data_IF_082329422295
#
_entry.id   IF_082329422295
#
_cell.length_a   1.000
_cell.length_b   1.000
_cell.length_c   1.000
_cell.angle_alpha   90.00
_cell.angle_beta   90.00
_cell.angle_gamma   90.00
#
_symmetry.space_group_name_H-M   'P 1'
#
loop_
_entity.id
_entity.type
_entity.pdbx_description
1 polymer ?
#
# COMPACT_ATOMS: atom_id res chain seq x y z
N UNK A 1 -11.58 12.51 18.68
CA UNK A 1 -11.54 11.53 17.73
C UNK A 1 -10.50 11.49 16.13
N UNK A 2 -10.22 10.69 16.03
CA UNK A 2 -9.46 10.08 14.93
C UNK A 2 -10.73 10.37 13.49
N UNK A 3 -11.16 11.26 13.12
CA UNK A 3 -12.42 11.07 12.11
C UNK A 3 -11.48 12.15 11.03
N UNK A 4 -11.80 11.62 9.99
CA UNK A 4 -11.95 11.86 8.74
C UNK A 4 -13.23 12.44 8.31
N UNK A 5 -13.95 14.04 8.92
CA UNK A 5 -15.14 14.19 8.50
C UNK A 5 -15.39 14.59 6.98
N UNK A 6 -15.73 13.49 6.19
CA UNK A 6 -16.10 13.46 5.09
C UNK A 6 -17.48 14.15 4.85
N UNK A 7 -18.24 14.26 5.20
CA UNK A 7 -19.09 15.56 5.33
C UNK A 7 -19.71 15.82 7.09
N UNK A 8 -20.39 17.27 6.92
CA UNK A 8 -21.34 17.57 8.18
C UNK A 8 -22.76 17.25 7.70
N UNK A 9 -23.41 16.61 6.64
CA UNK A 9 -24.71 16.26 6.42
C UNK A 9 -25.29 15.31 7.19
N UNK A 10 -26.83 15.30 7.42
CA UNK A 10 -27.17 13.59 7.36
C UNK A 10 -26.72 12.93 6.97
N UNK A 11 -26.30 11.85 7.45
CA UNK A 11 -25.49 10.20 6.53
C UNK A 11 -26.50 9.47 5.65
N UNK A 12 -26.21 9.60 4.81
CA UNK A 12 -27.17 9.05 3.70
C UNK A 12 -26.27 7.43 3.22
N UNK A 13 -26.95 6.82 3.94
CA UNK A 13 -26.12 4.92 3.78
C UNK A 13 -25.59 4.79 2.02
N UNK A 14 -27.08 4.56 1.49
CA UNK A 14 -27.13 4.40 -0.06
C UNK A 14 -26.29 5.12 -0.64
N UNK A 15 -26.43 6.58 -1.03
CA UNK A 15 -25.87 7.34 -1.89
C UNK A 15 -23.97 7.43 -1.07
N UNK A 16 -23.80 7.29 0.36
CA UNK A 16 -22.35 6.70 -0.20
C UNK A 16 -21.70 5.68 -0.22
N UNK A 17 -22.10 5.20 -0.41
CA UNK A 17 -21.74 3.44 -0.58
C UNK A 17 -21.54 2.97 -2.21
N UNK A 18 -22.02 4.14 -2.71
CA UNK A 18 -22.24 4.33 -4.26
C UNK A 18 -20.66 5.72 -4.57
N UNK A 19 -20.59 6.08 -3.78
CA UNK A 19 -19.44 7.56 -3.61
C UNK A 19 -18.36 7.11 -3.38
N UNK A 20 -18.04 6.06 -2.58
CA UNK A 20 -16.59 5.27 -2.31
C UNK A 20 -16.11 4.50 -3.45
N UNK A 21 -14.87 4.85 -3.76
CA UNK A 21 -14.23 3.78 -5.00
C UNK A 21 -12.72 3.43 -3.57
N UNK A 22 -12.44 2.08 -3.97
CA UNK A 22 -11.22 1.75 -2.95
C UNK A 22 -10.25 2.32 -3.02
N UNK A 23 -9.53 2.70 -2.20
CA UNK A 23 -8.21 3.81 -1.79
C UNK A 23 -7.00 3.10 -1.16
N UNK A 24 -5.98 2.90 -1.16
CA UNK A 24 -4.85 2.91 -0.85
C UNK A 24 -4.42 3.40 0.44
N UNK A 25 -4.42 3.42 1.60
CA UNK A 25 -3.74 4.01 2.52
C UNK A 25 -2.60 2.79 3.64
N UNK A 26 -1.53 3.70 4.17
CA UNK A 26 -0.84 2.81 5.71
C UNK A 26 -1.51 4.22 6.16
N UNK A 27 -0.72 3.47 7.40
CA UNK A 27 -1.13 4.61 8.90
C UNK A 27 0.88 5.16 8.97
N UNK A 28 0.79 6.43 8.88
CA UNK A 28 1.58 7.12 9.12
C UNK A 28 2.31 7.26 10.40
N UNK A 29 1.40 7.47 11.11
CA UNK A 29 1.57 7.90 12.96
C UNK A 29 0.43 7.96 13.37
N UNK A 30 0.35 7.60 14.72
CA UNK A 30 -0.29 7.61 15.72
C UNK A 30 -0.35 8.50 16.66
N UNK A 31 -1.51 9.18 16.37
CA UNK A 31 -1.43 11.12 17.42
C UNK A 31 -2.41 11.07 18.54
N UNK A 32 -2.09 10.92 19.78
CA UNK A 32 -3.09 11.89 21.12
C UNK A 32 -2.88 13.32 20.36
N UNK A 33 -4.19 13.65 20.73
CA UNK A 33 -4.75 15.03 20.81
C UNK A 33 -5.55 15.73 21.82
N UNK A 34 -5.03 16.84 22.35
CA UNK A 34 -6.31 17.59 23.48
C UNK A 34 -7.62 18.36 22.48
N UNK A 35 -8.55 18.56 22.54
CA UNK A 35 -9.14 19.08 21.69
C UNK A 35 -9.26 20.48 22.75
N UNK A 36 -9.08 21.21 21.58
CA UNK A 36 -9.40 23.14 22.28
C UNK A 36 -11.03 23.94 22.12
N UNK A 37 -11.33 22.96 21.30
CA UNK A 37 -13.00 23.43 20.36
C UNK A 37 -12.63 23.83 19.13
N UNK A 38 -14.04 24.28 18.68
CA UNK A 38 -13.44 25.02 16.85
C UNK A 38 -13.18 24.06 15.66
N UNK A 39 -13.29 22.85 16.17
CA UNK A 39 -12.53 21.60 15.43
C UNK A 39 -10.76 21.83 15.66
N UNK A 40 -10.51 22.52 17.02
CA UNK A 40 -8.88 23.01 16.83
C UNK A 40 -8.45 21.86 17.58
N UNK A 41 -7.07 21.04 17.05
CA UNK A 41 -6.92 20.09 17.89
C UNK A 41 -5.40 20.26 18.76
N UNK A 42 -4.65 19.64 19.71
CA UNK A 42 -3.10 20.31 20.13
C UNK A 42 -3.03 18.70 20.15
N UNK A 43 -1.75 18.31 19.81
CA UNK A 43 -1.28 17.06 19.89
C UNK A 43 -0.27 17.09 21.52
N UNK A 44 -1.04 16.16 21.97
CA UNK A 44 0.30 15.70 23.11
C UNK A 44 1.17 14.37 23.22
N UNK A 45 1.14 14.02 22.52
CA UNK A 45 1.85 12.80 21.87
C UNK A 45 1.85 12.35 20.83
N UNK A 46 3.03 11.84 20.07
CA UNK A 46 2.89 11.38 18.74
C UNK A 46 3.87 10.08 18.63
N UNK A 47 3.33 8.90 17.72
CA UNK A 47 4.17 7.77 17.78
C UNK A 47 4.32 7.84 15.83
N UNK A 48 5.57 8.32 14.99
CA UNK A 48 5.75 7.94 14.34
C UNK A 48 5.78 6.05 13.52
N UNK A 49 5.44 5.64 12.80
CA UNK A 49 5.46 4.40 12.11
C UNK A 49 6.53 4.59 11.00
N UNK A 50 7.27 3.44 10.64
CA UNK A 50 7.96 3.34 9.64
C UNK A 50 7.29 3.48 8.88
N UNK A 51 7.76 4.03 7.43
CA UNK A 51 6.81 3.19 6.01
C UNK A 51 7.38 2.16 5.64
N UNK A 52 5.76 1.54 4.95
CA UNK A 52 5.84 0.40 4.38
C UNK A 52 6.65 0.29 3.09
N UNK A 53 6.63 1.16 2.18
CA UNK A 53 7.75 1.23 1.18
C UNK A 53 8.03 2.61 1.34
N UNK A 54 9.15 3.08 0.59
CA UNK A 54 9.37 4.78 -0.15
C UNK A 54 9.93 4.01 -1.75
N UNK A 55 9.28 4.83 -2.62
CA UNK A 55 9.78 4.73 -4.08
C UNK A 55 11.10 5.45 -4.17
N UNK A 56 12.29 4.94 -4.93
CA UNK A 56 13.57 5.11 -4.70
C UNK A 56 13.78 5.25 -6.49
N UNK A 57 15.40 5.98 -6.42
CA UNK A 57 15.18 6.53 -8.23
C UNK A 57 16.44 5.47 -8.22
N UNK A 58 15.69 5.02 -9.78
CA UNK A 58 16.24 3.84 -10.83
C UNK A 58 16.30 4.35 -11.58
N UNK A 59 17.47 4.61 -13.06
CA UNK A 59 17.39 5.52 -14.24
C UNK A 59 16.61 4.70 -15.40
N UNK A 60 15.63 4.01 -15.31
CA UNK A 60 14.94 3.36 -16.15
C UNK A 60 13.62 2.51 -15.52
N UNK A 61 13.40 2.36 -14.33
CA UNK A 61 12.27 1.49 -14.26
C UNK A 61 11.59 2.61 -12.62
N UNK A 62 10.24 1.70 -12.70
CA UNK A 62 9.85 2.28 -10.83
C UNK A 62 10.65 0.96 -9.75
N UNK A 63 11.21 1.41 -8.82
CA UNK A 63 11.66 0.85 -7.87
C UNK A 63 11.39 1.58 -6.35
N UNK A 64 11.10 0.40 -5.73
CA UNK A 64 10.97 0.29 -4.47
C UNK A 64 11.93 0.09 -3.62
N UNK A 65 11.29 0.62 -2.35
CA UNK A 65 12.25 -0.08 -0.99
C UNK A 65 11.01 -0.32 -0.01
N UNK A 66 10.58 -2.05 -0.29
CA UNK A 66 9.39 -2.79 0.34
C UNK A 66 9.76 -2.84 1.95
N UNK A 67 9.35 -2.64 2.97
CA UNK A 67 9.46 -3.49 3.93
C UNK A 67 8.61 -3.83 4.90
N UNK A 68 9.09 -5.00 5.79
CA UNK A 68 8.41 -5.97 6.29
C UNK A 68 8.27 -6.76 7.29
N UNK A 69 7.72 -7.66 8.21
CA UNK A 69 7.73 -8.34 9.14
C UNK A 69 8.34 -9.76 8.77
N UNK A 70 7.48 -9.85 7.99
CA UNK A 70 7.60 -11.30 7.05
C UNK A 70 6.88 -10.98 5.49
N UNK A 71 7.42 -12.25 5.13
CA UNK A 71 6.96 -12.18 3.00
C UNK A 71 5.65 -12.13 3.10
N UNK A 72 4.65 -11.98 4.01
CA UNK A 72 3.21 -11.49 3.89
C UNK A 72 3.16 -10.14 3.66
N UNK A 73 3.97 -9.75 5.07
CA UNK A 73 3.94 -8.25 5.15
C UNK A 73 4.19 -7.66 3.97
N UNK A 74 5.80 -8.46 3.38
CA UNK A 74 6.28 -7.86 2.20
C UNK A 74 5.42 -7.71 0.71
N UNK A 75 4.57 -8.72 0.35
CA UNK A 75 3.31 -9.00 -0.37
C UNK A 75 2.27 -7.63 0.17
N UNK A 76 1.98 -7.39 0.93
CA UNK A 76 0.61 -6.67 0.87
C UNK A 76 1.57 -5.04 1.03
N UNK A 77 2.81 -4.93 1.37
CA UNK A 77 3.25 -3.69 1.29
C UNK A 77 3.59 -3.51 -0.28
N UNK A 78 4.17 -4.23 -0.58
CA UNK A 78 4.55 -3.95 -2.24
C UNK A 78 3.11 -4.13 -3.23
N UNK A 79 2.09 -4.60 -2.97
CA UNK A 79 0.21 -4.57 -3.73
C UNK A 79 0.04 -3.65 -3.06
N UNK A 80 -0.04 -3.20 -2.43
CA UNK A 80 -0.05 -1.25 -1.69
C UNK A 80 0.94 -0.36 -2.53
N UNK A 81 2.23 -0.12 -2.69
CA UNK A 81 2.68 0.07 -3.68
C UNK A 81 2.69 0.40 -4.75
N UNK A 82 2.29 -0.48 -5.54
CA UNK A 82 1.96 -0.70 -6.71
C UNK A 82 0.57 -0.05 -7.13
N UNK A 83 -0.61 -0.13 -5.97
CA UNK A 83 -1.74 0.62 -6.10
C UNK A 83 -1.69 2.01 -5.92
N UNK A 84 -0.99 2.88 -5.15
CA UNK A 84 -0.31 4.07 -5.64
C UNK A 84 0.08 4.26 -6.52
N UNK A 85 0.98 3.39 -7.49
CA UNK A 85 0.47 3.73 -9.14
C UNK A 85 -0.72 3.78 -9.79
N UNK A 86 -1.39 2.48 -9.74
CA UNK A 86 -2.86 2.50 -10.70
C UNK A 86 -3.56 1.60 -9.08
N UNK A 87 -4.72 2.39 -9.13
CA UNK A 87 -5.71 2.43 -7.79
C UNK A 87 -6.55 1.71 -8.31
N UNK A 88 -6.77 0.95 -10.04
CA UNK A 88 -7.61 0.29 -9.74
C UNK A 88 -7.17 -1.32 -9.22
N UNK A 89 -6.01 -1.36 -9.12
CA UNK A 89 -5.11 -2.42 -8.83
C UNK A 89 -5.86 -3.13 -7.80
N UNK A 90 -6.08 -2.16 -6.78
CA UNK A 90 -6.74 -2.66 -5.53
C UNK A 90 -8.29 -3.59 -5.38
N UNK A 91 -8.46 -3.54 -7.04
CA UNK A 91 -10.11 -4.54 -6.88
C UNK A 91 -9.04 -6.01 -6.59
N UNK A 92 -7.66 -6.39 -7.16
CA UNK A 92 -7.00 -7.45 -7.07
C UNK A 92 -6.55 -8.11 -5.66
N UNK A 93 -6.87 -7.20 -4.36
CA UNK A 93 -6.53 -7.50 -3.05
C UNK A 93 -6.85 -8.96 -2.67
N UNK A 94 -7.96 -9.02 -2.85
CA UNK A 94 -8.87 -10.32 -2.55
C UNK A 94 -8.24 -11.86 -3.06
N UNK A 95 -7.05 -11.61 -3.96
CA UNK A 95 -6.62 -12.70 -4.65
C UNK A 95 -5.10 -13.37 -4.43
N UNK A 96 -4.66 -12.19 -3.45
CA UNK A 96 -3.41 -12.38 -2.70
C UNK A 96 -3.35 -13.58 -2.23
N UNK A 97 -2.51 -14.40 -2.76
CA UNK A 97 -2.59 -15.97 -1.98
C UNK A 97 -1.58 -15.77 -0.80
N UNK A 98 -1.11 -16.79 0.56
CA UNK A 98 -0.39 -17.13 1.11
C UNK A 98 1.44 -17.49 0.33
N UNK A 99 2.38 -16.58 1.13
CA UNK A 99 3.30 -16.60 0.55
C UNK A 99 4.57 -17.28 1.60
N UNK A 100 5.61 -17.62 1.31
CA UNK A 100 6.33 -18.40 2.02
C UNK A 100 8.06 -17.98 2.05
N UNK A 101 8.19 -17.33 0.90
CA UNK A 101 9.68 -16.71 0.55
C UNK A 101 9.44 -15.38 -0.51
N UNK A 102 10.31 -15.09 -0.89
CA UNK A 102 10.05 -13.97 -1.64
C UNK A 102 9.86 -14.04 -3.23
N UNK A 103 10.24 -15.06 -4.07
CA UNK A 103 9.97 -15.77 -4.97
C UNK A 103 7.91 -15.99 -5.08
N UNK A 104 7.82 -16.31 -4.04
CA UNK A 104 6.20 -16.84 -4.01
C UNK A 104 5.39 -15.28 -3.92
N UNK A 105 6.83 -14.20 -3.57
CA UNK A 105 5.52 -12.37 -3.16
C UNK A 105 5.65 -12.26 -4.91
N UNK A 106 6.88 -12.25 -5.31
CA UNK A 106 6.70 -11.86 -7.20
C UNK A 106 5.83 -13.15 -7.94
N UNK A 107 6.00 -13.79 -7.54
CA UNK A 107 5.34 -14.76 -8.50
C UNK A 107 3.67 -14.04 -8.46
N UNK A 108 3.27 -13.95 -6.97
CA UNK A 108 1.84 -13.52 -6.74
C UNK A 108 1.74 -11.90 -7.21
N UNK A 109 2.44 -11.24 -6.69
CA UNK A 109 2.05 -9.80 -8.19
C UNK A 109 2.38 -9.92 -9.13
N UNK A 110 3.23 -10.77 -10.04
CA UNK A 110 3.26 -10.72 -11.55
C UNK A 110 1.94 -11.78 -12.34
N UNK A 111 1.34 -12.51 -11.36
CA UNK A 111 0.06 -12.85 -11.36
C UNK A 111 -1.00 -12.19 -11.79
N UNK A 112 -1.43 -11.17 -10.54
CA UNK A 112 -1.94 -10.09 -10.34
C UNK A 112 -2.12 -9.12 -11.32
N UNK A 113 -0.63 -8.25 -11.60
CA UNK A 113 -0.07 -7.80 -12.79
C UNK A 113 -0.87 -8.44 -14.38
N UNK A 114 -0.75 -9.93 -14.35
CA UNK A 114 -1.31 -10.35 -15.62
C UNK A 114 -2.43 -10.87 -15.81
N UNK A 115 -3.23 -10.73 -14.78
CA UNK A 115 -4.74 -10.88 -14.64
C UNK A 115 -5.35 -9.77 -14.87
N UNK A 116 -5.01 -8.20 -14.56
CA UNK A 116 -5.28 -7.00 -14.67
C UNK A 116 -5.76 -6.90 -16.05
N UNK A 117 -4.42 -6.95 -16.67
CA UNK A 117 -4.09 -6.91 -18.36
C UNK A 117 -4.84 -7.88 -19.05
N UNK A 118 -5.03 -8.69 -17.97
CA UNK A 118 -6.45 -9.97 -19.35
C UNK A 118 -7.83 -9.55 -18.79
N UNK A 119 -8.20 -8.81 -18.08
CA UNK A 119 -9.88 -7.89 -17.23
C UNK A 119 -9.38 -7.00 -18.18
N UNK A 120 -8.34 -6.58 -19.03
CA UNK A 120 -8.50 -5.24 -20.02
C UNK A 120 -8.14 -3.80 -19.39
N UNK A 121 -7.46 -3.89 -18.34
CA UNK A 121 -7.29 -2.69 -17.64
C UNK A 121 -5.24 -2.72 -18.17
N UNK A 122 -5.16 -1.50 -18.36
CA UNK A 122 -3.79 -1.36 -18.82
C UNK A 122 -3.02 -0.78 -17.91
N UNK A 123 -2.35 -1.30 -17.04
CA UNK A 123 -1.11 -1.23 -15.84
C UNK A 123 -0.13 -0.44 -16.13
N UNK A 124 -0.03 0.52 -16.17
CA UNK A 124 1.31 1.00 -16.24
C UNK A 124 3.04 0.83 -15.97
N UNK A 125 2.30 -0.94 -15.11
CA UNK A 125 3.57 -1.53 -14.98
C UNK A 125 3.44 -2.74 -15.81
N UNK A 126 4.53 -3.31 -16.35
CA UNK A 126 4.34 -4.52 -17.23
C UNK A 126 4.67 -6.39 -15.89
N UNK A 127 5.85 -5.98 -14.84
CA UNK A 127 6.57 -7.21 -14.56
C UNK A 127 7.33 -6.54 -13.64
N UNK A 128 7.20 -7.09 -12.39
CA UNK A 128 8.04 -7.60 -10.83
C UNK A 128 9.59 -7.85 -10.94
N UNK A 129 10.43 -7.53 -11.40
CA UNK A 129 11.88 -8.42 -11.69
C UNK A 129 11.97 -9.27 -10.22
N UNK A 130 12.83 -10.53 -10.73
CA UNK A 130 13.00 -11.59 -9.51
C UNK A 130 14.40 -11.32 -8.87
N UNK A 131 14.86 -9.79 -8.60
CA UNK A 131 15.77 -9.43 -8.22
C UNK A 131 15.57 -9.65 -6.33
N UNK A 132 16.11 -10.20 -5.97
CA UNK A 132 15.42 -10.73 -4.81
C UNK A 132 16.59 -10.42 -3.53
N UNK A 133 17.53 -9.42 -3.30
CA UNK A 133 18.16 -9.15 -2.53
C UNK A 133 17.50 -8.43 -0.86
N UNK A 134 17.33 -9.79 -0.26
CA UNK A 134 16.39 -9.02 0.94
C UNK A 134 17.14 -8.96 2.17
N UNK A 135 17.19 -7.74 2.46
CA UNK A 135 18.23 -7.03 3.96
C UNK A 135 17.32 -7.54 5.05
N UNK A 136 17.90 -7.86 6.11
CA UNK A 136 16.81 -7.88 8.03
C UNK A 136 17.76 -7.06 8.52
N UNK A 137 16.76 -6.42 9.34
CA UNK A 137 17.57 -5.07 10.22
C UNK A 137 16.65 -4.85 11.41
N UNK A 138 16.64 -4.84 11.93
CA UNK A 138 15.83 -4.65 13.49
C UNK A 138 14.32 -5.56 13.30
N UNK A 139 14.24 -7.06 13.00
CA UNK A 139 13.52 -7.73 12.41
C UNK A 139 12.89 -7.72 11.73
N UNK A 140 13.22 -6.23 10.70
CA UNK A 140 11.95 -6.08 9.47
C UNK A 140 12.89 -6.66 8.20
N UNK A 141 12.24 -7.14 7.64
CA UNK A 141 12.55 -7.39 6.22
C UNK A 141 12.43 -6.17 5.13
N UNK A 142 13.59 -5.84 4.41
CA UNK A 142 13.36 -5.03 3.32
C UNK A 142 13.88 -5.30 1.71
N UNK A 143 13.19 -5.36 0.91
CA UNK A 143 13.26 -5.74 -0.27
C UNK A 143 13.32 -4.45 -1.43
N UNK A 144 14.25 -4.52 -2.34
CA UNK A 144 14.47 -3.42 -3.34
C UNK A 144 13.46 -4.04 -4.44
N UNK A 145 12.30 -3.77 -4.55
CA UNK A 145 10.99 -4.47 -5.70
C UNK A 145 11.35 -3.35 -6.98
N UNK A 146 12.09 -4.08 -7.96
CA UNK A 146 12.23 -3.42 -9.32
C UNK A 146 11.03 -3.45 -10.20
N UNK A 147 10.48 -2.61 -11.12
CA UNK A 147 9.23 -2.93 -11.77
C UNK A 147 9.40 -2.17 -12.94
N UNK A 148 9.17 -3.30 -13.76
CA UNK A 148 9.25 -2.55 -15.57
C UNK A 148 8.17 -2.23 -15.56
N UNK A 149 8.25 -1.19 -16.59
CA UNK A 149 6.52 -0.34 -17.19
C UNK A 149 7.04 -0.41 -18.33
#
# INVERSE_FOLDING_TARGET
MPHVTVCRNEFKMDEWEKSFEPFAFYVKSFNLFESLGSSEYKTLWKKEFLKPFDEIEHTADIAFNIRGEDFSGLLYNAFIALSFKERIFLNYYKELKNVSNIDDVIINLNELVTKAEIDGIHMPFKAISFHSDIKREDDILSWEMIVDV
#
